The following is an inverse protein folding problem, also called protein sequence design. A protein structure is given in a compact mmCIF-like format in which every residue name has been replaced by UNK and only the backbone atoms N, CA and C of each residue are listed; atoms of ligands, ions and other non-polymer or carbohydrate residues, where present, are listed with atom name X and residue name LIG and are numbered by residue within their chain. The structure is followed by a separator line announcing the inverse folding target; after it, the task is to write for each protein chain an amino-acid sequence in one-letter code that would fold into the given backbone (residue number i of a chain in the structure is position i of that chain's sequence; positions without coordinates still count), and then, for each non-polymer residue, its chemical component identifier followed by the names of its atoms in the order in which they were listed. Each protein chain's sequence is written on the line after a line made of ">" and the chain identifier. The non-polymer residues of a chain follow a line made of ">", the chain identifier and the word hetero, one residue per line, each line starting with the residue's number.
data_IF_779370416078
#
_entry.id   IF_779370416078
#
_cell.length_a   1.000
_cell.length_b   1.000
_cell.length_c   1.000
_cell.angle_alpha   90.00
_cell.angle_beta   90.00
_cell.angle_gamma   90.00
#
_symmetry.space_group_name_H-M   'P 1'
#
loop_
_entity.id
_entity.type
_entity.pdbx_description
1 polymer ?
#
# COMPACT_ATOMS: atom_id res chain seq x y z
N UNK A 1 6.49 58.90 -25.74
CA UNK A 1 6.51 57.32 -26.13
C UNK A 1 7.64 56.53 -24.66
N UNK A 2 6.97 56.36 -23.23
CA UNK A 2 7.81 56.08 -22.61
C UNK A 2 7.76 54.16 -22.64
N UNK A 3 8.79 53.63 -22.93
CA UNK A 3 8.67 52.15 -23.24
C UNK A 3 9.05 51.58 -21.92
N UNK A 4 7.62 50.66 -21.56
CA UNK A 4 7.45 49.73 -20.83
C UNK A 4 8.26 48.61 -20.34
N UNK A 5 9.31 48.71 -20.28
CA UNK A 5 10.41 47.22 -19.71
C UNK A 5 9.03 46.74 -18.37
N UNK A 6 9.17 45.81 -18.76
CA UNK A 6 8.45 44.78 -18.27
C UNK A 6 9.34 44.11 -16.95
N UNK A 7 9.19 44.38 -15.95
CA UNK A 7 10.14 43.44 -14.65
C UNK A 7 9.81 42.37 -14.75
N UNK A 8 10.26 41.23 -15.32
CA UNK A 8 9.64 39.96 -14.92
C UNK A 8 10.45 39.55 -13.31
N UNK A 9 9.36 39.27 -12.11
CA UNK A 9 9.50 39.29 -11.02
C UNK A 9 10.57 38.27 -10.54
N UNK A 10 11.39 38.15 -10.30
CA UNK A 10 12.26 36.55 -10.10
C UNK A 10 11.87 35.25 -9.56
N UNK A 11 10.79 35.56 -8.69
CA UNK A 11 9.92 34.61 -8.27
C UNK A 11 8.88 33.43 -9.17
N UNK A 12 8.80 34.03 -10.32
CA UNK A 12 7.74 33.37 -11.99
C UNK A 12 9.11 32.44 -12.35
N UNK A 13 10.34 32.81 -12.84
CA UNK A 13 11.23 32.19 -13.30
C UNK A 13 11.48 30.27 -12.82
N UNK A 14 11.12 30.11 -11.53
CA UNK A 14 10.59 28.69 -11.23
C UNK A 14 9.22 28.20 -12.11
N UNK A 15 8.61 28.47 -11.91
CA UNK A 15 6.96 28.36 -12.51
C UNK A 15 6.68 28.23 -13.79
N UNK A 16 7.39 29.37 -14.60
CA UNK A 16 8.08 29.31 -16.04
C UNK A 16 8.78 28.10 -16.34
N UNK A 17 10.20 28.06 -15.99
CA UNK A 17 10.81 26.49 -15.97
C UNK A 17 9.81 25.11 -15.99
N UNK A 18 9.21 25.01 -14.78
CA UNK A 18 8.16 24.07 -14.44
C UNK A 18 7.16 23.72 -15.59
N UNK A 19 6.62 25.04 -16.11
CA UNK A 19 5.28 25.02 -17.05
C UNK A 19 6.38 24.75 -18.96
N UNK A 20 7.59 24.89 -19.24
CA UNK A 20 8.09 24.10 -19.88
C UNK A 20 8.91 23.02 -19.92
N UNK A 21 9.07 22.45 -18.38
CA UNK A 21 9.48 20.96 -18.61
C UNK A 21 7.78 20.03 -19.11
N UNK A 22 6.94 20.72 -18.62
CA UNK A 22 5.65 20.04 -19.15
C UNK A 22 5.45 20.01 -20.77
N UNK A 23 5.80 20.31 -21.29
CA UNK A 23 5.65 20.88 -23.16
C UNK A 23 6.69 20.04 -23.48
N UNK A 24 7.69 19.05 -23.04
CA UNK A 24 8.69 18.84 -23.89
C UNK A 24 8.88 17.07 -23.72
N UNK A 25 7.88 16.82 -22.71
CA UNK A 25 7.54 15.12 -23.13
C UNK A 25 6.37 14.62 -23.93
N UNK A 26 5.59 15.49 -24.70
CA UNK A 26 4.74 14.94 -25.76
C UNK A 26 5.49 14.68 -26.91
N UNK A 27 6.82 14.04 -26.98
CA UNK A 27 7.20 14.16 -28.36
C UNK A 27 8.39 12.57 -28.72
N UNK A 28 7.88 11.88 -27.69
CA UNK A 28 8.26 10.21 -27.88
C UNK A 28 7.78 9.29 -27.74
N UNK A 29 6.92 9.02 -29.46
CA UNK A 29 6.43 7.93 -29.67
C UNK A 29 7.29 6.98 -30.20
N UNK A 30 8.10 5.79 -29.09
CA UNK A 30 8.47 4.53 -30.05
C UNK A 30 7.77 3.58 -29.98
N UNK A 31 7.30 3.02 -30.98
CA UNK A 31 6.12 1.80 -31.44
C UNK A 31 6.91 0.41 -30.27
N UNK A 32 6.09 0.65 -29.35
CA UNK A 32 6.05 -0.70 -28.33
C UNK A 32 5.05 -0.81 -28.37
N UNK A 33 4.15 -2.15 -28.23
CA UNK A 33 3.12 -3.17 -28.13
C UNK A 33 2.55 -2.47 -26.59
N UNK A 34 1.93 -0.87 -26.19
CA UNK A 34 1.95 -0.77 -25.38
C UNK A 34 0.63 -1.51 -24.13
N UNK A 35 1.02 -2.12 -23.34
CA UNK A 35 -0.06 -2.63 -22.23
C UNK A 35 -1.16 -1.95 -22.72
N UNK A 36 -2.48 -2.27 -22.45
CA UNK A 36 -3.55 -1.17 -22.57
C UNK A 36 -3.27 -0.97 -20.76
N UNK A 37 -2.75 -2.17 -20.07
CA UNK A 37 -2.77 -1.04 -18.12
C UNK A 37 -1.17 -0.25 -18.29
N UNK A 38 -0.37 -0.38 -18.95
CA UNK A 38 1.04 -0.09 -18.74
C UNK A 38 1.72 0.67 -20.23
N UNK A 39 0.79 1.66 -20.59
CA UNK A 39 1.09 2.15 -21.45
C UNK A 39 2.81 2.71 -21.75
N UNK A 40 3.40 3.08 -20.47
CA UNK A 40 4.81 3.75 -20.24
C UNK A 40 5.83 2.92 -19.45
N UNK A 41 5.19 1.20 -20.40
CA UNK A 41 6.62 0.54 -19.84
C UNK A 41 7.73 0.90 -19.88
N UNK A 42 8.17 1.42 -21.13
CA UNK A 42 9.66 1.86 -21.44
C UNK A 42 9.68 3.33 -20.53
N UNK A 43 9.75 3.82 -19.97
CA UNK A 43 9.89 4.92 -18.96
C UNK A 43 9.67 4.10 -17.39
N UNK A 44 8.55 3.44 -17.12
CA UNK A 44 8.58 2.65 -15.96
C UNK A 44 9.34 1.77 -15.04
N UNK A 45 10.07 1.42 -16.30
CA UNK A 45 11.09 -0.03 -16.30
C UNK A 45 12.69 1.08 -15.48
N UNK A 46 13.11 1.58 -16.46
CA UNK A 46 14.05 2.18 -16.25
C UNK A 46 14.20 3.06 -15.00
N UNK A 47 12.99 3.43 -14.56
CA UNK A 47 12.54 4.26 -13.33
C UNK A 47 12.37 3.56 -12.25
N UNK A 48 11.80 2.03 -12.34
CA UNK A 48 11.34 1.25 -11.61
C UNK A 48 13.90 1.25 -11.12
N UNK A 49 14.03 0.72 -12.31
CA UNK A 49 15.32 0.49 -11.63
C UNK A 49 16.54 1.07 -10.51
N UNK A 50 16.02 2.54 -11.59
CA UNK A 50 16.94 3.59 -10.89
C UNK A 50 15.89 3.67 -8.96
N UNK A 51 14.52 3.73 -8.48
CA UNK A 51 14.48 3.56 -7.11
C UNK A 51 14.75 2.38 -6.75
N UNK A 52 14.82 0.70 -7.19
CA UNK A 52 15.54 -0.33 -6.92
C UNK A 52 16.88 0.20 -6.11
N UNK A 53 17.89 0.53 -7.19
CA UNK A 53 18.97 0.83 -6.76
C UNK A 53 19.12 2.14 -5.36
N UNK A 54 18.17 3.28 -5.61
CA UNK A 54 18.56 3.60 -4.44
C UNK A 54 18.12 3.36 -2.78
N UNK A 55 17.38 2.49 -3.42
CA UNK A 55 16.69 1.78 -2.08
C UNK A 55 17.86 1.12 -1.52
N UNK A 56 18.54 0.30 -2.38
CA UNK A 56 19.57 -0.94 -2.05
C UNK A 56 20.72 -0.28 -1.86
N UNK A 57 21.25 0.98 -1.62
CA UNK A 57 22.37 2.00 -1.34
C UNK A 57 22.24 2.95 -0.91
N UNK A 58 20.57 3.27 -0.67
CA UNK A 58 20.27 4.50 0.29
C UNK A 58 19.35 4.06 1.05
N UNK A 59 18.19 3.79 1.21
CA UNK A 59 17.46 3.63 1.87
C UNK A 59 17.27 2.38 2.60
N UNK A 60 17.98 1.49 2.76
CA UNK A 60 18.49 0.06 3.10
C UNK A 60 19.06 0.37 3.86
N UNK A 61 20.04 0.22 3.87
CA UNK A 61 21.04 0.61 5.16
C UNK A 61 21.08 1.08 5.90
N UNK A 62 20.16 2.78 5.93
CA UNK A 62 19.73 3.76 6.37
C UNK A 62 18.51 3.04 7.30
N UNK A 63 17.47 2.42 7.05
CA UNK A 63 16.37 1.36 7.39
C UNK A 63 16.95 0.52 8.49
N UNK A 64 18.10 -0.12 7.80
CA UNK A 64 18.86 -1.25 8.83
C UNK A 64 19.49 -0.69 9.99
N UNK A 65 20.17 0.63 9.70
CA UNK A 65 20.38 0.98 10.80
C UNK A 65 19.98 1.49 11.76
N UNK A 66 18.88 2.10 11.68
CA UNK A 66 17.54 2.73 12.27
C UNK A 66 16.70 1.56 13.24
N UNK A 67 16.58 0.36 12.33
CA UNK A 67 16.40 -0.84 13.23
C UNK A 67 16.84 -1.66 13.52
N UNK A 68 18.53 -1.36 13.76
CA UNK A 68 19.53 -1.79 14.74
C UNK A 68 19.56 -1.15 16.05
N UNK A 69 19.40 0.50 16.00
CA UNK A 69 19.47 1.18 17.28
C UNK A 69 17.86 1.55 17.68
N UNK A 70 17.21 1.27 17.23
CA UNK A 70 15.89 1.71 17.28
C UNK A 70 15.24 0.75 18.09
N UNK A 71 14.77 0.61 19.29
CA UNK A 71 13.74 -0.47 19.56
C UNK A 71 12.38 -0.36 18.96
N UNK A 72 11.61 -1.56 19.29
CA UNK A 72 10.42 -1.98 18.47
C UNK A 72 9.50 -0.68 18.71
N UNK A 73 9.37 -0.47 20.22
CA UNK A 73 8.39 0.05 20.55
C UNK A 73 8.65 1.93 20.22
N UNK A 74 9.56 2.17 20.46
CA UNK A 74 9.66 3.36 19.50
C UNK A 74 9.48 3.64 18.06
N UNK A 75 9.87 2.79 17.05
CA UNK A 75 9.42 2.39 15.45
C UNK A 75 7.95 2.54 15.60
N UNK A 76 7.63 1.67 16.64
CA UNK A 76 5.72 1.56 16.85
C UNK A 76 4.90 2.96 16.79
N UNK A 77 6.01 3.41 17.58
CA UNK A 77 5.30 5.49 18.41
C UNK A 77 5.15 6.11 17.45
N UNK A 78 6.71 6.10 16.68
CA UNK A 78 6.80 7.45 15.25
C UNK A 78 5.45 6.96 14.47
N UNK A 79 5.23 5.30 14.09
CA UNK A 79 4.48 4.40 13.28
C UNK A 79 2.94 5.50 13.41
N UNK A 80 2.90 5.42 14.82
CA UNK A 80 1.32 5.41 15.37
C UNK A 80 0.66 7.06 15.22
N UNK A 81 2.33 7.58 16.14
CA UNK A 81 2.26 9.33 15.74
C UNK A 81 1.85 9.73 14.06
N UNK A 82 2.52 9.41 13.27
CA UNK A 82 2.07 9.76 11.94
C UNK A 82 0.77 9.20 11.31
N UNK A 83 0.61 7.93 11.66
CA UNK A 83 -0.78 7.28 11.55
C UNK A 83 -2.47 8.67 12.30
N UNK A 84 -1.88 8.81 13.44
CA UNK A 84 -2.66 9.93 13.80
C UNK A 84 -2.89 11.44 12.76
N UNK A 85 -1.76 11.76 12.35
CA UNK A 85 -1.38 12.73 11.78
C UNK A 85 -2.08 12.75 10.63
N UNK A 86 -2.46 11.03 10.00
CA UNK A 86 -2.76 10.67 8.54
C UNK A 86 -4.55 10.81 8.59
N UNK A 87 -4.24 10.38 10.25
CA UNK A 87 -6.25 10.31 10.31
C UNK A 87 -6.91 11.40 10.31
N UNK A 88 -6.43 12.67 10.18
CA UNK A 88 -7.08 14.21 9.47
C UNK A 88 -7.15 13.77 8.23
N UNK A 89 -6.42 13.49 7.50
CA UNK A 89 -6.62 13.19 5.72
C UNK A 89 -7.83 12.07 5.34
N UNK A 90 -7.51 11.40 6.39
CA UNK A 90 -8.91 9.85 6.13
C UNK A 90 -10.40 10.70 6.30
N UNK A 91 -10.07 11.53 7.73
CA UNK A 91 -12.07 11.81 7.96
C UNK A 91 -12.57 12.51 6.72
N UNK A 92 -11.18 13.76 6.48
CA UNK A 92 -12.13 14.41 5.11
C UNK A 92 -12.36 13.39 4.04
N UNK A 93 -11.21 12.72 3.41
CA UNK A 93 -11.68 11.96 2.60
C UNK A 93 -13.29 11.14 2.59
N UNK A 94 -12.98 10.46 3.85
CA UNK A 94 -14.56 9.94 4.22
C UNK A 94 -15.71 10.53 4.06
N UNK A 95 -15.62 12.04 4.31
CA UNK A 95 -17.29 12.80 4.71
C UNK A 95 -17.09 13.09 3.21
N UNK A 96 -15.79 12.98 2.40
CA UNK A 96 -16.03 13.51 0.52
C UNK A 96 -16.51 12.53 0.26
N UNK A 97 -16.56 10.74 0.33
CA UNK A 97 -16.89 9.65 0.04
C UNK A 97 -18.31 9.47 0.68
N UNK A 98 -18.78 10.26 1.55
CA UNK A 98 -20.31 9.76 2.12
C UNK A 98 -20.22 9.13 3.53
N UNK A 99 -18.76 8.73 3.71
CA UNK A 99 -19.00 7.57 5.13
C UNK A 99 -18.84 8.02 6.04
N UNK A 100 -19.76 8.67 6.63
CA UNK A 100 -20.01 9.51 8.14
C UNK A 100 -20.16 8.67 9.57
N UNK A 101 -20.34 7.26 8.87
CA UNK A 101 -19.66 6.41 9.94
C UNK A 101 -18.35 6.27 10.34
N UNK A 102 -17.34 5.69 9.41
CA UNK A 102 -16.04 5.62 8.75
C UNK A 102 -15.08 6.80 9.53
N UNK A 103 -16.09 8.39 9.04
CA UNK A 103 -15.40 9.68 9.79
C UNK A 103 -15.79 9.56 11.16
N UNK A 104 -17.17 9.32 11.73
CA UNK A 104 -17.11 9.76 13.28
C UNK A 104 -16.58 8.77 14.01
N UNK A 105 -15.95 7.13 13.58
CA UNK A 105 -14.82 6.54 13.94
C UNK A 105 -13.66 6.74 14.18
N UNK A 106 -13.37 6.92 13.11
CA UNK A 106 -11.19 8.29 12.62
C UNK A 106 -11.28 9.46 13.31
N UNK A 107 -12.18 10.07 13.54
CA UNK A 107 -12.52 11.33 14.23
C UNK A 107 -12.34 10.99 15.75
N UNK A 108 -12.91 9.86 16.22
CA UNK A 108 -12.51 9.46 17.66
C UNK A 108 -11.70 9.30 17.86
N UNK A 109 -10.83 8.12 17.36
CA UNK A 109 -9.84 7.41 16.60
C UNK A 109 -8.22 8.51 16.87
N UNK A 110 -8.58 9.46 15.92
CA UNK A 110 -7.97 10.92 16.42
C UNK A 110 -7.33 11.51 17.60
N UNK A 111 -9.27 11.52 18.13
CA UNK A 111 -9.44 12.50 19.48
C UNK A 111 -8.29 11.37 20.49
N UNK A 112 -8.85 10.08 20.78
CA UNK A 112 -8.71 9.20 21.68
C UNK A 112 -6.71 9.24 21.60
N UNK A 113 -6.45 8.80 20.40
CA UNK A 113 -4.74 8.98 20.41
C UNK A 113 -4.20 10.21 20.56
N UNK A 114 -4.82 11.41 20.03
CA UNK A 114 -3.99 12.84 20.47
C UNK A 114 -4.02 13.22 21.87
N UNK A 115 -5.00 12.53 22.80
CA UNK A 115 -5.30 13.28 23.76
C UNK A 115 -4.68 12.22 24.95
N UNK A 116 -5.59 10.50 25.02
CA UNK A 116 -4.74 9.86 26.34
C UNK A 116 -3.56 9.21 25.44
N UNK A 117 -3.37 8.95 24.35
CA UNK A 117 -2.30 8.60 23.65
C UNK A 117 -1.25 9.46 23.39
N UNK A 118 -0.96 10.25 24.05
CA UNK A 118 0.25 11.35 23.91
C UNK A 118 0.41 11.98 22.53
N UNK A 119 -0.63 12.45 21.93
CA UNK A 119 -0.13 13.09 20.82
C UNK A 119 -0.18 12.09 19.47
N UNK A 120 -0.48 10.86 19.58
CA UNK A 120 -0.33 9.38 18.81
C UNK A 120 0.31 8.81 19.05
N UNK A 121 1.10 8.76 19.90
CA UNK A 121 2.01 7.69 20.42
C UNK A 121 1.93 6.63 20.68
N UNK A 122 1.11 6.58 21.41
CA UNK A 122 0.28 5.16 21.96
C UNK A 122 -1.53 5.19 20.93
N UNK A 123 -1.46 3.93 20.51
CA UNK A 123 -2.88 3.89 19.91
C UNK A 123 -3.61 3.29 20.89
N UNK A 124 -4.15 4.23 21.11
CA UNK A 124 -5.53 4.13 22.92
C UNK A 124 -6.58 3.67 22.11
N UNK A 125 -6.91 3.98 20.79
CA UNK A 125 -7.67 3.98 20.25
C UNK A 125 -8.84 2.63 19.53
N UNK A 126 -7.65 2.21 19.26
CA UNK A 126 -7.34 0.30 18.52
C UNK A 126 -7.46 0.05 20.25
N UNK A 127 -7.34 -0.30 20.99
CA UNK A 127 -7.95 -0.88 22.60
C UNK A 127 -9.19 -0.39 22.81
N UNK A 128 -9.84 0.29 22.79
CA UNK A 128 -11.05 0.78 23.07
C UNK A 128 -12.20 0.59 21.92
N UNK A 129 -11.63 -0.31 20.51
CA UNK A 129 -12.37 -1.26 19.46
C UNK A 129 -13.14 -0.37 18.78
N UNK A 130 -12.48 0.80 18.15
CA UNK A 130 -12.84 1.80 17.04
C UNK A 130 -11.40 0.98 16.02
N UNK A 131 -12.27 1.19 15.22
CA UNK A 131 -11.60 0.01 13.50
C UNK A 131 -10.88 1.42 13.01
N UNK A 132 -9.34 1.12 12.21
CA UNK A 132 -8.83 1.98 11.89
C UNK A 132 -9.15 1.83 9.98
N UNK A 133 -9.57 2.97 9.71
CA UNK A 133 -9.23 2.82 8.24
C UNK A 133 -8.45 3.63 7.39
N UNK A 134 -8.17 3.57 6.34
CA UNK A 134 -7.06 3.92 5.43
C UNK A 134 -7.59 4.79 4.31
N UNK A 135 -8.06 5.76 4.13
CA UNK A 135 -8.93 6.61 2.90
C UNK A 135 -7.57 7.82 2.72
N UNK A 136 -7.98 8.14 0.87
CA UNK A 136 -7.08 8.86 0.77
C UNK A 136 -7.73 9.23 -1.19
N UNK A 137 -7.39 10.53 -1.33
CA UNK A 137 -8.20 11.45 -2.18
C UNK A 137 -8.14 10.73 -3.99
N UNK A 138 -7.40 9.54 -3.64
CA UNK A 138 -7.37 8.85 -4.94
C UNK A 138 -8.63 7.63 -4.91
N UNK A 139 -9.29 7.30 -3.82
CA UNK A 139 -10.29 6.83 -3.36
C UNK A 139 -11.37 7.52 -3.68
N UNK A 140 -11.32 8.46 -3.08
CA UNK A 140 -12.02 9.63 -3.42
C UNK A 140 -12.83 9.99 -4.76
N UNK A 141 -11.62 9.41 -5.55
CA UNK A 141 -11.68 10.28 -6.49
C UNK A 141 -12.65 8.95 -7.21
N UNK A 142 -12.45 7.98 -7.01
CA UNK A 142 -12.62 6.37 -7.53
C UNK A 142 -14.04 6.22 -7.27
N UNK A 143 -14.72 6.96 -6.30
CA UNK A 143 -15.97 6.61 -5.29
C UNK A 143 -16.74 7.77 -7.01
N UNK A 144 -16.23 8.82 -6.94
CA UNK A 144 -17.03 9.95 -7.75
C UNK A 144 -16.83 9.61 -8.91
N UNK A 145 -15.96 8.54 -9.50
CA UNK A 145 -16.83 7.54 -11.10
C UNK A 145 -14.83 7.97 -11.82
N UNK A 146 -13.60 8.52 -11.27
CA UNK A 146 -12.84 8.60 -12.38
C UNK A 146 -12.40 6.88 -11.71
N UNK A 147 -12.02 6.86 -13.47
CA UNK A 147 -11.15 5.44 -13.70
C UNK A 147 -9.52 5.71 -13.27
N UNK A 148 -9.27 4.42 -12.59
CA UNK A 148 -8.04 4.29 -12.27
C UNK A 148 -6.47 5.19 -13.18
N UNK A 149 -6.87 4.73 -14.79
CA UNK A 149 -6.31 5.06 -15.62
C UNK A 149 -4.86 4.21 -15.69
N UNK A 150 -3.98 4.54 -16.23
CA UNK A 150 -2.61 4.02 -16.72
C UNK A 150 -1.86 3.88 -15.36
N UNK A 151 -0.84 2.94 -15.66
CA UNK A 151 0.40 2.69 -14.71
C UNK A 151 1.25 3.57 -15.22
N UNK A 152 1.92 4.55 -13.88
CA UNK A 152 2.98 4.82 -14.39
C UNK A 152 4.25 4.72 -12.69
N UNK A 153 5.53 4.74 -13.03
CA UNK A 153 6.05 4.61 -11.88
C UNK A 153 7.06 5.92 -11.68
N UNK A 154 6.52 6.39 -10.38
CA UNK A 154 7.68 8.31 -10.13
C UNK A 154 9.18 7.43 -9.39
N UNK A 155 9.99 8.58 -10.11
CA UNK A 155 11.02 8.80 -9.27
C UNK A 155 11.29 8.89 -7.43
N UNK A 156 11.87 8.18 -6.63
CA UNK A 156 11.26 7.93 -5.32
C UNK A 156 10.14 7.60 -4.84
N UNK A 157 9.05 8.40 -5.50
CA UNK A 157 7.61 7.86 -4.83
C UNK A 157 7.24 6.40 -5.52
N UNK A 158 7.60 5.61 -6.13
CA UNK A 158 7.20 4.21 -7.00
C UNK A 158 5.93 4.57 -7.50
N UNK A 159 5.69 3.30 -7.27
CA UNK A 159 4.26 3.34 -8.23
C UNK A 159 3.38 3.87 -8.24
N UNK A 160 2.46 4.03 -9.62
CA UNK A 160 1.35 5.41 -9.16
C UNK A 160 0.70 5.20 -10.27
N UNK A 161 -0.62 5.84 -10.83
CA UNK A 161 -1.63 6.00 -11.66
C UNK A 161 -2.29 7.18 -11.80
N UNK A 162 -2.81 7.01 -12.31
CA UNK A 162 -3.30 8.72 -13.28
C UNK A 162 -4.28 9.46 -12.46
N UNK A 163 -5.19 8.58 -11.49
CA UNK A 163 -5.91 9.40 -10.60
C UNK A 163 -5.26 9.37 -9.35
N UNK A 164 -4.64 8.74 -8.34
CA UNK A 164 -3.55 9.23 -7.45
C UNK A 164 -2.30 10.18 -7.91
N UNK A 165 -2.15 10.56 -9.05
CA UNK A 165 -1.03 11.72 -8.82
C UNK A 165 -2.05 12.94 -8.20
N UNK A 166 -3.04 13.42 -8.32
CA UNK A 166 -3.75 14.61 -7.76
C UNK A 166 -3.78 13.98 -6.52
N UNK A 167 -4.16 13.18 -5.79
CA UNK A 167 -4.35 12.30 -4.44
C UNK A 167 -3.12 12.83 -4.22
N UNK A 168 -2.06 12.34 -4.42
CA UNK A 168 -0.75 12.58 -3.70
C UNK A 168 -0.95 14.20 -3.28
N UNK A 169 -1.36 15.25 -3.69
CA UNK A 169 -0.90 16.64 -3.68
C UNK A 169 -1.84 17.17 -2.68
N UNK A 170 -3.72 16.69 -2.90
CA UNK A 170 -4.45 16.80 -1.64
C UNK A 170 -4.47 16.03 -0.39
N UNK A 171 -4.14 14.72 -0.39
CA UNK A 171 -3.51 14.31 0.47
C UNK A 171 -2.73 15.13 1.49
N UNK A 172 -1.07 15.60 0.67
CA UNK A 172 -0.23 16.21 1.15
C UNK A 172 -0.65 17.54 1.68
N UNK A 173 -1.64 18.59 0.69
CA UNK A 173 -2.29 19.40 1.25
C UNK A 173 -3.47 19.27 2.73
N UNK A 174 -3.83 17.99 3.04
CA UNK A 174 -4.42 17.80 3.78
C UNK A 174 -3.95 17.44 5.58
N UNK A 175 -2.82 16.58 5.08
CA UNK A 175 -1.91 16.47 6.23
C UNK A 175 -1.65 17.59 7.05
N UNK A 176 -1.73 17.92 8.57
CA UNK A 176 -1.34 19.12 9.03
C UNK A 176 0.18 18.97 9.26
N UNK A 177 1.51 17.80 9.59
CA UNK A 177 2.40 17.69 9.14
C UNK A 177 3.38 18.61 8.12
N UNK A 178 2.15 18.83 6.44
CA UNK A 178 3.12 19.67 5.59
C UNK A 178 3.35 20.97 5.97
N UNK A 179 2.48 21.88 7.16
CA UNK A 179 2.31 23.03 7.54
C UNK A 179 3.13 23.26 9.16
N UNK A 180 3.90 22.24 8.83
CA UNK A 180 5.06 22.51 10.61
C UNK A 180 6.40 23.10 9.71
N UNK A 181 6.36 24.26 8.27
CA UNK A 181 7.44 24.93 8.02
C UNK A 181 8.38 24.38 7.90
N UNK A 182 9.64 24.36 8.55
CA UNK A 182 10.98 24.29 8.22
C UNK A 182 10.93 22.62 8.49
N UNK A 183 10.18 21.84 9.60
CA UNK A 183 10.03 20.62 9.92
C UNK A 183 9.33 19.95 8.62
N UNK A 184 8.80 20.23 8.43
CA UNK A 184 8.27 19.36 7.12
C UNK A 184 8.50 18.73 5.96
N UNK A 185 9.76 19.02 6.16
CA UNK A 185 10.43 17.50 5.36
C UNK A 185 11.40 16.84 6.47
N UNK A 186 12.00 17.06 6.97
CA UNK A 186 12.33 16.21 8.24
C UNK A 186 11.60 15.63 8.70
N UNK A 187 10.70 15.35 9.40
CA UNK A 187 9.17 14.95 9.66
C UNK A 187 8.56 13.79 8.49
N UNK A 188 8.43 14.41 6.81
CA UNK A 188 8.75 13.42 6.14
C UNK A 188 9.48 12.48 6.01
N UNK A 189 10.63 12.58 6.19
CA UNK A 189 11.83 12.03 6.06
C UNK A 189 11.80 10.64 6.97
N UNK A 190 11.62 11.00 8.31
CA UNK A 190 11.42 10.22 9.34
C UNK A 190 10.51 9.15 8.96
N UNK A 191 9.24 9.60 8.45
CA UNK A 191 8.09 8.74 8.38
C UNK A 191 8.52 7.68 7.31
N UNK A 192 9.05 8.63 6.16
CA UNK A 192 9.77 7.60 5.31
C UNK A 192 10.58 6.42 5.15
N UNK A 193 11.63 6.58 6.05
CA UNK A 193 12.36 6.08 7.04
C UNK A 193 11.86 4.73 7.80
N UNK A 194 10.84 5.07 8.57
CA UNK A 194 10.26 4.41 9.62
C UNK A 194 9.49 3.32 8.38
N UNK A 195 8.26 3.98 7.79
CA UNK A 195 8.04 3.54 7.09
C UNK A 195 8.87 2.21 6.57
N UNK A 196 9.63 2.81 5.27
CA UNK A 196 10.57 1.41 4.80
C UNK A 196 11.27 0.35 6.02
N UNK A 197 11.56 0.57 7.02
CA UNK A 197 12.29 -0.08 7.83
C UNK A 197 10.69 -1.05 8.39
N UNK A 198 9.96 -0.64 8.51
CA UNK A 198 8.65 -1.51 8.80
C UNK A 198 8.09 -2.77 7.53
N UNK A 199 8.64 -2.32 6.28
CA UNK A 199 8.32 -2.88 5.42
C UNK A 199 9.24 -3.89 4.42
N UNK A 200 10.80 -3.82 5.43
CA UNK A 200 11.84 -5.04 5.13
C UNK A 200 11.30 -6.41 4.81
N UNK A 201 10.70 -7.31 5.50
CA UNK A 201 9.82 -8.52 5.17
C UNK A 201 9.24 -9.17 4.37
N UNK A 202 8.62 -7.69 3.80
CA UNK A 202 7.47 -7.58 2.69
C UNK A 202 8.58 -7.72 1.13
N UNK A 203 9.58 -6.37 1.31
CA UNK A 203 10.52 -6.10 0.46
C UNK A 203 10.95 -7.28 -0.10
N UNK A 204 11.62 -7.81 1.03
CA UNK A 204 12.77 -9.39 0.90
C UNK A 204 11.71 -10.53 -0.20
N UNK A 205 10.87 -10.30 -0.07
CA UNK A 205 9.62 -11.93 -0.51
C UNK A 205 9.54 -11.27 -2.15
N UNK A 206 9.60 -10.13 -2.55
CA UNK A 206 9.53 -9.75 -3.86
C UNK A 206 10.87 -9.73 -4.33
N UNK A 207 11.95 -8.93 -3.62
CA UNK A 207 13.37 -9.08 -4.73
C UNK A 207 13.51 -10.61 -4.75
N UNK A 208 13.52 -12.00 -3.92
CA UNK A 208 13.62 -13.09 -4.27
C UNK A 208 12.70 -13.90 -4.46
N UNK A 209 11.90 -14.38 -4.39
CA UNK A 209 10.77 -14.67 -5.23
C UNK A 209 9.61 -14.32 -6.29
N UNK A 210 10.06 -13.44 -6.85
CA UNK A 210 9.64 -12.71 -8.52
C UNK A 210 10.55 -12.82 -9.52
N UNK A 211 9.98 -13.85 -10.65
CA UNK A 211 10.88 -14.07 -12.13
C UNK A 211 11.11 -12.62 -12.27
N UNK A 212 10.33 -11.86 -12.28
CA UNK A 212 9.87 -10.11 -12.92
C UNK A 212 9.64 -9.24 -11.81
N UNK A 213 10.81 -8.94 -10.76
CA UNK A 213 9.99 -7.97 -9.68
C UNK A 213 9.59 -6.73 -9.77
N UNK A 214 9.53 -6.09 -11.39
CA UNK A 214 9.02 -4.63 -11.52
C UNK A 214 7.08 -5.46 -12.13
N UNK A 215 6.79 -6.66 -12.40
CA UNK A 215 5.85 -6.79 -13.07
C UNK A 215 4.84 -7.19 -12.23
N UNK A 216 5.73 -8.23 -11.06
CA UNK A 216 4.89 -8.35 -9.70
C UNK A 216 4.92 -7.40 -9.39
N UNK A 217 5.18 -5.98 -8.69
CA UNK A 217 4.83 -4.48 -8.21
C UNK A 217 4.09 -3.66 -8.42
N UNK A 218 4.12 -3.95 -10.29
CA UNK A 218 2.95 -3.39 -10.74
C UNK A 218 1.42 -4.15 -10.49
N UNK A 219 1.33 -5.66 -10.85
CA UNK A 219 0.32 -6.32 -10.95
C UNK A 219 -0.41 -5.83 -9.50
N UNK A 220 0.74 -6.20 -8.48
CA UNK A 220 0.14 -6.41 -6.58
C UNK A 220 -0.46 -4.85 -6.02
N UNK A 221 0.44 -3.46 -6.87
CA UNK A 221 -0.11 -2.44 -6.67
C UNK A 221 -1.56 -2.19 -7.33
N UNK A 222 -1.41 -2.59 -8.26
CA UNK A 222 -3.18 -2.11 -9.13
C UNK A 222 -4.09 -3.02 -8.57
N UNK A 223 -3.60 -4.37 -7.90
CA UNK A 223 -4.94 -4.81 -6.95
C UNK A 223 -4.87 -4.22 -5.89
N UNK A 224 -4.30 -4.11 -5.15
CA UNK A 224 -4.04 -3.11 -4.15
C UNK A 224 -4.80 -2.32 -3.95
N UNK A 225 -4.93 -0.92 -5.21
CA UNK A 225 -5.58 0.02 -5.64
C UNK A 225 -7.21 -0.34 -6.19
N UNK A 226 -7.42 -1.29 -6.58
CA UNK A 226 -8.42 -1.62 -6.69
C UNK A 226 -9.26 -2.00 -5.60
N UNK A 227 -9.02 -3.00 -4.72
CA UNK A 227 -9.43 -3.55 -3.58
C UNK A 227 -9.96 -2.10 -2.62
N UNK A 228 -8.83 -1.35 -2.25
CA UNK A 228 -9.34 -0.25 -1.66
C UNK A 228 -10.66 0.87 -2.66
N UNK A 229 -10.20 1.17 -3.50
CA UNK A 229 -11.25 1.98 -4.57
C UNK A 229 -12.67 1.28 -4.47
N UNK A 230 -12.83 -0.25 -4.09
CA UNK A 230 -14.00 -1.34 -3.67
C UNK A 230 -14.04 -1.74 -2.40
N UNK A 231 -13.50 -0.44 -1.06
CA UNK A 231 -13.89 -1.08 0.49
C UNK A 231 -13.90 -2.49 0.51
N UNK A 232 -12.78 -2.97 0.24
CA UNK A 232 -12.91 -4.55 0.04
C UNK A 232 -13.32 -5.65 -0.12
N UNK A 233 -14.50 -4.97 -1.06
CA UNK A 233 -15.84 -5.80 -1.72
C UNK A 233 -15.20 -5.82 -3.09
N UNK A 234 -13.88 -6.73 -3.09
CA UNK A 234 -13.34 -7.53 -4.65
C UNK A 234 -14.87 -8.55 -5.25
N UNK A 235 -15.23 -7.91 -6.39
CA UNK A 235 -16.17 -8.45 -7.04
C UNK A 235 -15.42 -9.77 -7.62
N UNK A 236 -15.52 -10.92 -7.02
CA UNK A 236 -14.93 -11.49 -7.76
C UNK A 236 -15.48 -12.29 -9.16
N UNK A 237 -14.42 -12.02 -9.99
CA UNK A 237 -14.74 -12.20 -11.54
C UNK A 237 -15.20 -13.33 -11.42
N UNK A 238 -16.83 -13.38 -12.33
CA UNK A 238 -17.40 -14.33 -12.62
C UNK A 238 -16.58 -15.44 -13.13
N UNK A 239 -15.94 -15.23 -13.72
CA UNK A 239 -14.82 -15.85 -14.97
C UNK A 239 -13.77 -16.98 -13.86
N UNK A 240 -13.40 -16.32 -12.91
CA UNK A 240 -12.83 -16.92 -11.97
C UNK A 240 -13.18 -17.72 -11.03
N UNK A 241 -14.90 -17.17 -10.45
CA UNK A 241 -15.42 -18.21 -9.88
C UNK A 241 -16.33 -19.60 -10.62
N UNK A 242 -16.44 -19.53 -12.06
CA UNK A 242 -16.80 -20.42 -13.29
C UNK A 242 -15.63 -21.23 -13.55
N UNK A 243 -14.23 -20.74 -13.56
CA UNK A 243 -12.89 -21.67 -13.45
C UNK A 243 -12.63 -22.19 -12.16
N UNK A 244 -12.93 -21.66 -11.48
CA UNK A 244 -12.85 -22.70 -9.84
C UNK A 244 -13.84 -23.27 -9.43
N UNK A 245 -15.17 -23.01 -10.01
CA UNK A 245 -15.79 -24.03 -10.36
C UNK A 245 -15.88 -25.75 -11.37
N UNK A 246 -15.61 -24.79 -12.05
CA UNK A 246 -14.59 -25.99 -13.48
C UNK A 246 -13.24 -27.29 -13.30
N UNK A 247 -12.84 -26.01 -12.05
CA UNK A 247 -11.27 -27.19 -11.36
C UNK A 247 -12.19 -28.13 -10.84
N UNK A 248 -12.89 -27.60 -9.95
CA UNK A 248 -13.52 -28.42 -9.00
C UNK A 248 -14.36 -29.54 -9.66
N UNK A 249 -14.85 -29.13 -10.52
CA UNK A 249 -15.72 -30.80 -11.35
C UNK A 249 -15.13 -31.55 -12.22
N UNK A 250 -13.84 -31.10 -12.43
CA UNK A 250 -12.61 -31.88 -12.95
C UNK A 250 -11.96 -33.05 -11.82
N UNK A 251 -11.69 -32.44 -11.02
CA UNK A 251 -11.12 -33.15 -9.48
C UNK A 251 -11.84 -34.23 -9.09
N UNK A 252 -13.25 -33.75 -9.36
CA UNK A 252 -14.29 -34.97 -9.04
C UNK A 252 -14.40 -36.15 -9.50
N UNK A 253 -13.46 -36.17 -11.00
CA UNK A 253 -13.80 -37.55 -11.71
C UNK A 253 -12.75 -38.16 -12.22
N UNK A 254 -11.18 -37.71 -12.29
CA UNK A 254 -9.73 -38.43 -12.53
C UNK A 254 -9.45 -38.46 -11.54
N UNK A 255 -8.91 -39.59 -11.15
CA UNK A 255 -7.71 -39.95 -10.39
C UNK A 255 -6.44 -39.86 -11.61
N UNK A 256 -5.43 -40.20 -11.18
CA UNK A 256 -3.85 -40.14 -11.24
C UNK A 256 -3.19 -38.58 -12.27
N UNK A 257 -1.90 -38.46 -11.44
CA UNK A 257 -0.82 -37.68 -12.27
C UNK A 257 -0.89 -35.72 -12.76
N UNK A 258 0.26 -35.57 -12.06
CA UNK A 258 0.38 -34.12 -10.84
C UNK A 258 0.41 -32.88 -11.88
N UNK A 259 -0.63 -31.86 -11.53
CA UNK A 259 -1.17 -30.68 -12.02
C UNK A 259 0.66 -29.83 -12.05
N UNK A 260 0.64 -29.47 -13.05
CA UNK A 260 1.44 -28.58 -13.54
C UNK A 260 0.89 -27.48 -13.18
N UNK A 261 1.19 -26.88 -12.11
CA UNK A 261 0.48 -25.38 -11.74
C UNK A 261 0.77 -24.08 -12.77
N UNK A 262 -0.68 -23.59 -13.57
CA UNK A 262 -0.27 -22.44 -14.36
C UNK A 262 0.21 -21.37 -13.02
N UNK A 263 1.40 -20.42 -13.50
CA UNK A 263 1.91 -19.56 -12.65
C UNK A 263 0.62 -18.33 -12.36
N UNK A 264 -0.27 -18.27 -11.34
CA UNK A 264 -1.15 -17.28 -10.91
C UNK A 264 -1.51 -17.51 -9.46
N UNK A 265 -0.66 -17.25 -8.91
CA UNK A 265 -1.25 -17.01 -7.24
C UNK A 265 0.14 -16.99 -6.54
N UNK A 266 0.58 -15.08 -6.68
CA UNK A 266 1.80 -14.47 -5.69
C UNK A 266 1.49 -13.13 -5.70
N UNK A 267 0.28 -13.13 -4.24
CA UNK A 267 0.16 -11.52 -3.56
C UNK A 267 -1.37 -11.48 -3.40
N UNK A 268 -1.83 -12.11 -3.02
CA UNK A 268 -3.21 -12.53 -1.73
C UNK A 268 -2.14 -11.81 -0.47
N UNK A 269 -2.76 -10.37 0.26
CA UNK A 269 -2.51 -10.62 1.75
C UNK A 269 -3.14 -11.53 2.09
N UNK A 270 -2.91 -12.53 3.49
CA UNK A 270 -3.88 -13.26 4.15
C UNK A 270 -4.76 -12.17 5.13
N UNK A 271 -5.48 -11.75 4.61
CA UNK A 271 -6.75 -11.09 5.61
C UNK A 271 -7.25 -12.35 6.58
N UNK A 272 -6.73 -13.23 7.03
CA UNK A 272 -7.48 -13.84 8.13
C UNK A 272 -8.33 -12.78 8.99
N UNK A 273 -9.89 -13.11 8.51
CA UNK A 273 -11.12 -12.07 9.32
C UNK A 273 -10.69 -12.83 11.10
N UNK A 274 -10.06 -11.83 11.89
CA UNK A 274 -10.29 -11.62 12.75
C UNK A 274 -11.80 -11.75 13.74
N UNK A 275 -12.22 -12.86 13.65
CA UNK A 275 -13.41 -13.24 14.53
C UNK A 275 -13.38 -13.34 15.99
N UNK A 276 -13.90 -11.99 16.56
CA UNK A 276 -13.70 -11.86 18.21
C UNK A 276 -13.53 -13.33 19.37
N UNK A 277 -12.78 -13.45 20.07
CA UNK A 277 -12.64 -14.50 20.76
C UNK A 277 -13.84 -14.65 21.80
N UNK A 278 -14.60 -15.51 21.30
CA UNK A 278 -15.37 -16.35 22.37
C UNK A 278 -14.78 -16.55 23.74
N UNK A 279 -14.59 -15.94 24.47
CA UNK A 279 -14.18 -16.24 25.98
C UNK A 279 -14.63 -17.80 26.28
N UNK A 280 -13.35 -18.15 26.94
CA UNK A 280 -13.05 -19.81 27.26
C UNK A 280 -12.75 -20.77 25.91
N UNK A 281 -11.69 -21.42 25.66
CA UNK A 281 -11.58 -23.02 26.02
C UNK A 281 -9.67 -22.84 25.10
N UNK A 282 -8.48 -23.45 25.43
CA UNK A 282 -7.66 -23.70 25.03
C UNK A 282 -6.79 -22.71 23.26
N UNK A 283 -5.86 -22.52 24.09
CA UNK A 283 -4.56 -22.01 23.04
C UNK A 283 -4.57 -22.73 21.16
N UNK A 284 -4.66 -21.55 20.45
CA UNK A 284 -4.62 -22.53 19.39
C UNK A 284 -3.80 -23.84 19.23
N UNK A 285 -2.75 -22.99 19.63
CA UNK A 285 -1.08 -23.74 20.15
C UNK A 285 -1.04 -25.45 20.65
N UNK A 286 -1.82 -25.52 21.25
CA UNK A 286 -2.12 -26.60 22.25
C UNK A 286 -3.12 -27.52 21.54
N UNK A 287 -3.96 -26.96 21.14
CA UNK A 287 -5.29 -27.84 19.74
C UNK A 287 -4.69 -28.52 18.76
N UNK A 288 -3.57 -27.75 17.73
CA UNK A 288 -2.78 -27.89 17.25
C UNK A 288 -1.94 -29.26 17.42
N UNK A 289 -1.10 -28.87 18.56
CA UNK A 289 -0.26 -30.01 19.25
C UNK A 289 -0.88 -31.21 19.14
N UNK A 290 -1.75 -31.50 19.86
CA UNK A 290 -3.02 -32.84 19.84
C UNK A 290 -3.42 -32.99 18.63
N UNK A 291 -3.24 -32.65 17.52
CA UNK A 291 -4.33 -32.76 16.25
C UNK A 291 -2.53 -33.47 16.04
N UNK A 292 -1.71 -32.67 15.68
CA UNK A 292 -0.19 -33.65 15.06
C UNK A 292 -0.02 -34.57 15.96
N UNK A 293 0.18 -34.76 17.48
CA UNK A 293 0.51 -36.49 18.14
C UNK A 293 -0.70 -37.10 17.83
N UNK A 294 -1.80 -37.09 17.51
CA UNK A 294 -2.70 -37.94 17.16
C UNK A 294 -2.50 -37.99 15.50
N UNK A 295 -2.43 -37.54 15.01
CA UNK A 295 -1.41 -38.10 13.73
C UNK A 295 -0.87 -39.11 13.39
N UNK A 296 0.57 -38.38 14.04
CA UNK A 296 1.53 -39.28 14.97
C UNK A 296 1.38 -40.61 15.54
N UNK A 297 0.71 -40.35 15.96
CA UNK A 297 0.52 -42.02 16.81
C UNK A 297 -0.42 -42.98 15.37
N UNK A 298 -1.44 -42.43 14.70
CA UNK A 298 -2.02 -43.31 14.01
C UNK A 298 -1.44 -43.52 12.61
N UNK A 299 -0.09 -42.91 12.42
CA UNK A 299 0.87 -43.03 11.27
C UNK A 299 1.88 -43.96 11.57
N UNK A 300 2.24 -44.17 13.22
CA UNK A 300 3.27 -45.35 13.77
C UNK A 300 2.13 -46.67 13.44
N UNK A 301 1.06 -46.40 13.77
CA UNK A 301 0.06 -47.59 13.80
C UNK A 301 -0.12 -48.47 12.45
N UNK A 302 -0.11 -47.30 11.43
CA UNK A 302 -0.13 -47.91 9.97
C UNK A 302 1.05 -48.49 9.56
N UNK A 303 2.62 -48.08 10.55
CA UNK A 303 3.67 -48.72 9.91
C UNK A 303 4.04 -50.01 10.92
N UNK A 304 2.97 -50.06 11.49
CA UNK A 304 3.17 -52.16 12.24
C UNK A 304 2.35 -52.90 11.67
N UNK A 305 2.24 -53.02 10.53
CA UNK A 305 1.66 -53.81 9.88
C UNK A 305 2.26 -54.29 8.57
#
# INVERSE_FOLDING_TARGET
>A
MKSAKQHLSPNFIPLFLCLLLLNAGCATTANYKASAIDPYESFNRPVHKFNSKVDSYIAKPIADGYRKITPEFFQKGVNNFFNNLQDVTVILNDILQAKFKQSAQDAGRLTLNSTVGLGGLFDVASKAGLDKHNEDFGQTLAVWGLPQGSYLVLPFLGPSTFRELPGYVVDTASNPASYLGGFALPLASVNALNSRANAEGSLQFINEAALDPYVFMRESYLQWRNYQAADGQVKQDKALDDLENELLNDVGNEGKTPLQKPVAAIGAPNTVKVTKPATTAESSYEAAKRQFNTADSKLKALKLK
#
